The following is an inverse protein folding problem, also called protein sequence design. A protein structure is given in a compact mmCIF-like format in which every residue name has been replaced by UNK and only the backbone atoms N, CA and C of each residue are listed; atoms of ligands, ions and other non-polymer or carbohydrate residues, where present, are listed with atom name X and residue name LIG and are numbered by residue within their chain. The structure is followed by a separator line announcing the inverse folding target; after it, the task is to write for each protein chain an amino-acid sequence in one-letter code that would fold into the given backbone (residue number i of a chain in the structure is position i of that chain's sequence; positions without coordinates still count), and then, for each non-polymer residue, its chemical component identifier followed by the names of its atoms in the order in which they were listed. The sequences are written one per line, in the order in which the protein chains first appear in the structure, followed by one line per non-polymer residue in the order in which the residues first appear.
data_IF_668807406254
#
_entry.id   IF_668807406254
#
_cell.length_a   1.000
_cell.length_b   1.000
_cell.length_c   1.000
_cell.angle_alpha   90.00
_cell.angle_beta   90.00
_cell.angle_gamma   90.00
#
_symmetry.space_group_name_H-M   'P 1'
#
loop_
_entity.id
_entity.type
_entity.pdbx_description
1 polymer ?
#
# COMPACT_ATOMS: atom_id res chain seq x y z
N UNK A 1 65.10 7.20 -60.83
CA UNK A 1 63.94 6.24 -60.37
C UNK A 1 62.65 7.43 -60.37
N UNK A 2 61.72 7.31 -61.47
CA UNK A 2 60.76 8.65 -61.58
C UNK A 2 59.89 8.63 -60.30
N UNK A 3 59.98 10.17 -59.87
CA UNK A 3 58.69 10.23 -58.44
C UNK A 3 57.20 9.70 -58.66
N UNK A 4 57.43 10.28 -59.88
CA UNK A 4 55.62 10.27 -60.53
C UNK A 4 54.89 8.97 -60.82
N UNK A 5 56.05 8.09 -60.98
CA UNK A 5 55.52 6.25 -61.44
C UNK A 5 55.22 5.89 -59.92
N UNK A 6 55.97 6.62 -58.70
CA UNK A 6 56.20 5.92 -57.15
C UNK A 6 54.60 6.34 -56.76
N UNK A 7 54.25 7.95 -57.14
CA UNK A 7 53.21 8.35 -56.12
C UNK A 7 51.62 7.63 -56.90
N UNK A 8 51.91 7.25 -57.75
CA UNK A 8 50.09 6.35 -59.14
C UNK A 8 50.02 5.10 -58.27
N UNK A 9 51.11 4.18 -58.22
CA UNK A 9 51.46 3.18 -57.93
C UNK A 9 50.94 2.54 -56.19
N UNK A 10 51.61 3.74 -55.71
CA UNK A 10 51.40 4.17 -53.99
C UNK A 10 49.44 4.12 -53.77
N UNK A 11 49.29 5.06 -54.83
CA UNK A 11 47.92 5.31 -54.86
C UNK A 11 46.53 3.93 -54.98
N UNK A 12 47.20 3.55 -55.96
CA UNK A 12 46.91 2.14 -56.57
C UNK A 12 46.61 1.03 -55.22
N UNK A 13 47.42 0.78 -54.33
CA UNK A 13 47.76 -0.43 -53.47
C UNK A 13 47.09 0.37 -51.89
N UNK A 14 47.00 1.83 -52.05
CA UNK A 14 46.23 1.84 -50.31
C UNK A 14 44.52 1.98 -50.62
N UNK A 15 44.40 2.35 -51.84
CA UNK A 15 42.92 2.67 -51.46
C UNK A 15 42.49 1.34 -51.39
N UNK A 16 42.51 0.15 -51.98
CA UNK A 16 41.95 -1.32 -51.93
C UNK A 16 42.51 -1.82 -50.01
N UNK A 17 43.56 -0.92 -49.83
CA UNK A 17 43.53 -1.26 -48.55
C UNK A 17 42.67 -0.82 -47.36
N UNK A 18 42.80 0.91 -47.49
CA UNK A 18 41.61 1.41 -46.77
C UNK A 18 40.32 1.09 -47.09
N UNK A 19 39.39 0.18 -48.06
CA UNK A 19 38.18 0.02 -48.14
C UNK A 19 38.10 -1.41 -47.73
N UNK A 20 39.54 -2.55 -47.73
CA UNK A 20 38.80 -3.82 -46.95
C UNK A 20 39.69 -3.49 -45.59
N UNK A 21 39.96 -2.42 -44.50
CA UNK A 21 40.01 -1.71 -43.50
C UNK A 21 38.48 -1.37 -42.84
N UNK A 22 37.87 -0.68 -43.88
CA UNK A 22 36.30 0.16 -43.30
C UNK A 22 35.47 -1.32 -43.73
N UNK A 23 35.45 -2.20 -44.01
CA UNK A 23 34.65 -3.51 -44.54
C UNK A 23 34.56 -4.25 -43.05
N UNK A 24 36.25 -4.35 -43.04
CA UNK A 24 36.44 -5.20 -41.40
C UNK A 24 35.84 -4.41 -40.31
N UNK A 25 35.71 -2.86 -40.27
CA UNK A 25 35.77 -2.57 -39.16
C UNK A 25 33.88 -2.53 -38.85
N UNK A 26 32.58 -2.43 -40.18
CA UNK A 26 31.45 -3.11 -40.48
C UNK A 26 31.08 -4.53 -39.74
N UNK A 27 32.22 -5.21 -39.53
CA UNK A 27 31.27 -6.30 -38.83
C UNK A 27 31.75 -6.90 -37.11
N UNK A 28 32.09 -5.53 -36.67
CA UNK A 28 32.19 -5.35 -35.06
C UNK A 28 30.66 -4.82 -34.89
N UNK A 29 29.77 -5.56 -33.88
CA UNK A 29 29.12 -5.22 -33.26
C UNK A 29 29.10 -4.28 -32.47
N UNK A 30 28.41 -2.65 -32.96
CA UNK A 30 28.43 -1.72 -32.23
C UNK A 30 27.79 -1.93 -31.10
N UNK A 31 27.58 -1.49 -29.41
CA UNK A 31 26.61 -1.57 -28.51
C UNK A 31 26.72 -0.29 -28.40
N UNK A 32 26.09 0.52 -28.73
CA UNK A 32 25.81 1.91 -28.74
C UNK A 32 24.67 2.33 -28.17
N UNK A 33 23.63 1.35 -27.94
CA UNK A 33 22.38 1.87 -27.25
C UNK A 33 22.79 1.76 -25.38
N UNK A 34 21.97 2.90 -25.31
CA UNK A 34 21.87 3.71 -24.17
C UNK A 34 21.39 2.47 -23.06
N UNK A 35 21.48 1.99 -22.05
CA UNK A 35 20.78 1.31 -21.35
C UNK A 35 19.31 1.81 -21.25
N UNK A 36 17.97 1.02 -21.27
CA UNK A 36 17.00 1.33 -21.78
C UNK A 36 16.49 2.39 -20.04
N UNK A 37 16.08 4.13 -20.38
CA UNK A 37 15.75 4.31 -18.87
C UNK A 37 14.83 3.28 -18.11
N UNK A 38 15.64 3.24 -16.67
CA UNK A 38 14.54 2.36 -16.09
C UNK A 38 13.39 2.98 -15.69
N UNK A 39 12.51 2.23 -15.73
CA UNK A 39 11.03 2.87 -15.10
C UNK A 39 11.03 2.75 -13.78
N UNK A 40 10.65 4.28 -13.70
CA UNK A 40 10.52 4.84 -11.60
C UNK A 40 9.69 3.85 -11.26
N UNK A 41 10.42 3.02 -10.49
CA UNK A 41 9.75 1.75 -9.81
C UNK A 41 9.07 2.93 -8.73
N UNK A 42 7.86 3.09 -9.00
CA UNK A 42 7.55 3.74 -7.10
C UNK A 42 7.06 1.95 -6.40
N UNK A 43 7.37 2.49 -5.68
CA UNK A 43 7.32 1.05 -4.54
C UNK A 43 6.61 1.29 -3.27
N UNK A 44 5.27 0.47 -2.82
CA UNK A 44 5.27 0.24 -1.33
C UNK A 44 6.36 -0.04 -0.70
N UNK A 45 7.25 0.48 0.47
CA UNK A 45 8.38 -0.30 1.02
C UNK A 45 7.78 -1.36 2.40
N UNK A 46 6.65 -0.53 3.08
CA UNK A 46 6.60 -1.09 4.20
C UNK A 46 5.20 -0.96 4.99
N UNK A 47 4.29 -1.40 5.33
CA UNK A 47 2.85 -1.40 6.19
C UNK A 47 3.32 -1.80 7.36
N UNK A 48 3.46 -0.82 8.92
CA UNK A 48 3.10 -1.01 9.94
C UNK A 48 1.98 -0.78 10.83
N UNK A 49 1.71 -1.82 11.34
CA UNK A 49 0.75 -1.46 12.41
C UNK A 49 1.06 -0.90 13.50
N UNK A 50 0.82 0.45 13.94
CA UNK A 50 0.66 0.59 15.20
C UNK A 50 -0.06 0.89 16.13
N UNK A 51 -1.54 0.81 15.68
CA UNK A 51 -2.37 0.26 16.56
C UNK A 51 -3.81 -0.21 16.33
N UNK A 52 -4.36 -1.25 17.44
CA UNK A 52 -5.19 -2.07 16.61
C UNK A 52 -6.41 -0.91 16.73
N UNK A 53 -7.60 -1.23 15.94
CA UNK A 53 -9.28 -1.24 16.42
C UNK A 53 -9.36 -1.53 17.98
N UNK A 54 -10.05 -0.27 18.60
CA UNK A 54 -10.40 -0.54 19.97
C UNK A 54 -11.48 0.70 20.40
N UNK A 55 -12.93 -0.67 20.76
CA UNK A 55 -14.22 0.02 21.09
C UNK A 55 -14.30 0.61 22.28
N UNK A 56 -13.67 0.05 23.60
CA UNK A 56 -13.57 0.38 24.80
C UNK A 56 -14.36 -0.64 25.60
N UNK A 57 -15.09 -0.25 26.25
CA UNK A 57 -15.92 -0.77 27.76
C UNK A 57 -17.19 -0.62 27.26
N UNK A 58 -18.26 -1.79 27.24
CA UNK A 58 -19.37 -1.21 26.69
C UNK A 58 -20.20 -2.39 26.77
N UNK A 59 -21.53 -1.76 27.70
CA UNK A 59 -22.30 -2.24 27.95
C UNK A 59 -23.75 -2.52 26.86
N UNK A 60 -24.25 -3.92 27.02
CA UNK A 60 -25.21 -4.17 25.79
C UNK A 60 -26.59 -3.23 26.15
N UNK A 61 -27.55 -3.34 25.98
CA UNK A 61 -29.12 -2.89 26.30
C UNK A 61 -30.00 -3.76 26.31
N UNK A 62 -31.02 -3.50 26.40
CA UNK A 62 -32.31 -4.19 26.02
C UNK A 62 -32.89 -4.36 24.27
N UNK A 63 -31.76 -4.01 23.35
CA UNK A 63 -32.39 -3.91 22.46
C UNK A 63 -31.08 -3.67 21.63
N UNK A 64 -30.84 -4.23 20.08
CA UNK A 64 -29.48 -4.42 19.74
C UNK A 64 -29.20 -2.54 19.30
N UNK A 65 -28.00 -2.58 19.42
CA UNK A 65 -27.26 -1.61 18.57
C UNK A 65 -25.94 -1.44 18.58
N UNK A 66 -25.28 -0.34 18.34
CA UNK A 66 -23.87 -0.01 17.91
C UNK A 66 -22.96 0.34 18.19
N UNK A 67 -22.23 0.81 18.00
CA UNK A 67 -20.92 1.95 18.69
C UNK A 67 -20.10 2.21 17.54
N UNK A 68 -19.86 3.20 16.60
CA UNK A 68 -18.67 3.20 15.69
C UNK A 68 -17.83 4.58 16.08
N UNK A 69 -16.41 4.20 14.94
CA UNK A 69 -15.62 4.60 15.64
C UNK A 69 -14.88 5.32 14.02
N UNK A 70 -15.06 6.75 14.10
CA UNK A 70 -14.77 7.27 12.62
C UNK A 70 -13.18 6.85 12.57
N UNK A 71 -12.57 6.88 11.19
CA UNK A 71 -11.38 7.26 10.93
C UNK A 71 -10.74 7.70 10.97
N UNK A 72 -11.02 8.84 11.96
CA UNK A 72 -10.09 10.37 12.40
C UNK A 72 -9.67 10.13 13.75
N UNK A 73 -8.49 10.54 14.20
CA UNK A 73 -8.32 10.92 15.52
C UNK A 73 -7.63 11.67 15.28
N UNK A 74 -7.87 12.35 16.72
CA UNK A 74 -9.30 12.56 17.43
C UNK A 74 -9.95 12.72 17.00
N UNK A 75 -11.66 11.60 16.98
CA UNK A 75 -12.65 12.19 16.34
C UNK A 75 -13.70 11.45 17.16
N UNK A 76 -15.10 12.34 17.29
CA UNK A 76 -15.87 11.91 18.36
C UNK A 76 -16.58 9.88 17.61
N UNK A 77 -16.95 9.23 18.52
CA UNK A 77 -17.38 7.82 18.54
C UNK A 77 -19.38 7.86 18.82
N UNK A 78 -19.52 7.27 18.18
CA UNK A 78 -21.28 7.56 17.85
C UNK A 78 -21.83 6.28 18.42
N UNK A 79 -22.98 5.93 18.85
CA UNK A 79 -23.10 4.88 19.44
C UNK A 79 -24.97 5.00 19.70
N UNK A 80 -26.18 3.63 19.45
CA UNK A 80 -27.42 3.59 19.74
C UNK A 80 -27.18 2.55 21.15
N UNK A 81 -28.44 2.73 21.60
CA UNK A 81 -28.57 1.58 22.51
C UNK A 81 -27.94 0.65 23.36
N UNK A 82 -26.57 1.38 23.17
CA UNK A 82 -25.50 0.75 24.67
C UNK A 82 -25.04 1.74 25.29
N UNK A 83 -24.69 1.54 26.46
CA UNK A 83 -24.02 2.06 27.82
C UNK A 83 -22.77 2.06 27.11
N UNK A 84 -21.64 3.28 27.50
CA UNK A 84 -20.26 3.60 27.04
C UNK A 84 -19.98 3.13 28.40
N UNK A 85 -19.05 3.16 29.20
CA UNK A 85 -18.70 2.69 30.50
C UNK A 85 -17.40 3.96 30.38
N UNK A 86 -17.43 4.93 31.39
CA UNK A 86 -16.28 5.40 31.81
C UNK A 86 -15.25 4.90 32.09
N UNK A 87 -14.01 5.81 31.64
CA UNK A 87 -12.66 4.82 31.70
C UNK A 87 -12.22 3.38 30.89
N UNK A 88 -13.08 3.68 29.62
CA UNK A 88 -12.50 2.89 28.22
C UNK A 88 -11.98 3.73 27.29
N UNK A 89 -11.11 3.37 26.72
CA UNK A 89 -10.29 4.53 25.95
C UNK A 89 -10.82 3.92 24.42
N UNK A 90 -10.88 4.26 23.73
CA UNK A 90 -11.23 3.88 22.54
C UNK A 90 -10.37 4.76 21.15
N UNK A 91 -10.05 4.00 20.28
CA UNK A 91 -9.05 4.29 18.98
C UNK A 91 -9.29 3.26 18.09
N UNK A 92 -9.31 4.18 16.55
CA UNK A 92 -9.13 3.71 15.13
C UNK A 92 -7.61 2.83 15.31
N UNK A 93 -8.11 1.49 14.15
CA UNK A 93 -6.33 1.27 14.00
C UNK A 93 -5.59 2.20 13.01
N UNK A 94 -4.22 2.05 13.34
CA UNK A 94 -3.73 3.26 12.90
C UNK A 94 -2.70 2.15 12.12
N UNK A 95 -2.16 2.58 10.72
CA UNK A 95 -1.46 2.13 9.70
C UNK A 95 -0.35 3.57 9.23
N UNK A 96 1.08 2.69 9.37
CA UNK A 96 2.22 3.34 8.57
C UNK A 96 2.51 3.28 7.25
N UNK A 97 2.06 3.50 6.54
CA UNK A 97 2.54 2.99 4.86
C UNK A 97 3.24 4.12 3.96
N UNK A 98 4.41 3.49 4.17
CA UNK A 98 5.71 3.69 3.72
C UNK A 98 6.13 3.46 2.34
N UNK A 99 5.89 4.49 1.30
CA UNK A 99 6.11 4.42 -0.20
C UNK A 99 6.72 6.01 -0.40
N UNK A 100 7.15 5.89 -1.79
CA UNK A 100 7.71 6.67 -2.44
C UNK A 100 6.64 7.94 -2.71
N UNK A 101 6.50 9.00 -2.80
CA UNK A 101 5.86 9.75 -3.05
C UNK A 101 5.24 10.10 -4.52
N UNK A 102 4.08 9.85 -5.01
CA UNK A 102 3.25 9.82 -6.14
C UNK A 102 2.77 8.28 -6.55
N UNK A 103 2.86 7.39 -4.98
CA UNK A 103 2.39 6.09 -5.18
C UNK A 103 0.69 5.56 -5.57
N UNK A 104 0.41 5.51 -6.20
CA UNK A 104 -1.23 4.84 -6.01
C UNK A 104 -1.82 4.24 -5.33
N UNK A 105 -2.20 3.84 -4.42
CA UNK A 105 -2.79 2.88 -3.27
C UNK A 105 -4.32 2.41 -3.32
N UNK A 106 -4.42 1.13 -3.24
CA UNK A 106 -5.35 0.88 -3.00
C UNK A 106 -5.48 -0.11 -1.88
N UNK A 107 -6.37 0.02 -0.94
CA UNK A 107 -6.60 -0.68 0.26
C UNK A 107 -7.83 -1.23 -0.04
N UNK A 108 -8.16 -2.62 0.49
CA UNK A 108 -8.99 -3.87 0.71
C UNK A 108 -9.15 -3.80 1.94
N UNK A 109 -10.32 -3.58 2.70
CA UNK A 109 -11.17 -3.85 3.58
C UNK A 109 -12.09 -5.36 4.15
N UNK A 110 -11.94 -5.49 5.13
CA UNK A 110 -13.00 -7.03 4.87
C UNK A 110 -14.62 -6.51 5.22
N UNK A 111 -15.46 -7.05 4.46
CA UNK A 111 -16.80 -6.65 4.72
C UNK A 111 -17.29 -6.58 6.60
N UNK A 112 -17.13 -7.70 6.82
CA UNK A 112 -17.34 -8.32 7.82
C UNK A 112 -15.84 -8.47 9.07
N UNK A 113 -15.84 -8.17 10.54
CA UNK A 113 -15.34 -9.05 11.24
C UNK A 113 -15.60 -9.67 12.26
N UNK A 114 -15.29 -10.54 12.75
CA UNK A 114 -15.60 -11.12 13.98
C UNK A 114 -14.66 -11.46 15.34
N UNK A 115 -14.92 -10.69 16.35
CA UNK A 115 -14.57 -10.46 17.44
C UNK A 115 -15.51 -11.74 18.30
N UNK A 116 -14.73 -12.71 19.10
CA UNK A 116 -14.66 -13.65 20.00
C UNK A 116 -14.74 -13.43 20.98
N UNK A 117 -15.47 -13.69 22.39
CA UNK A 117 -15.00 -13.99 24.00
C UNK A 117 -15.52 -15.81 23.57
N UNK A 118 -14.76 -16.77 23.71
CA UNK A 118 -14.35 -17.40 24.06
C UNK A 118 -14.79 -18.38 24.78
N UNK A 119 -16.13 -19.34 25.47
CA UNK A 119 -16.95 -20.00 24.48
C UNK A 119 -18.12 -19.64 24.25
N UNK A 120 -18.65 -18.16 24.55
CA UNK A 120 -20.29 -17.98 24.71
C UNK A 120 -20.81 -16.85 24.09
N UNK A 121 -19.68 -15.89 23.29
CA UNK A 121 -20.00 -14.89 22.51
C UNK A 121 -19.18 -14.54 21.34
N UNK A 122 -20.16 -13.92 20.30
CA UNK A 122 -19.26 -13.32 19.53
C UNK A 122 -20.10 -11.44 19.13
N UNK A 123 -19.18 -10.54 18.84
CA UNK A 123 -19.38 -9.19 18.48
C UNK A 123 -19.23 -9.44 16.43
N UNK A 124 -19.61 -8.14 15.63
CA UNK A 124 -19.69 -8.11 14.20
C UNK A 124 -19.22 -6.69 14.27
N UNK A 125 -17.91 -6.47 13.50
CA UNK A 125 -17.64 -5.29 13.15
C UNK A 125 -18.02 -4.74 11.90
N UNK A 126 -18.43 -4.17 11.01
CA UNK A 126 -18.90 -3.71 9.85
C UNK A 126 -18.30 -2.41 9.21
N UNK A 127 -18.90 -2.21 8.54
CA UNK A 127 -18.95 -0.75 7.99
C UNK A 127 -17.35 0.31 8.00
N UNK A 128 -16.44 -0.97 7.84
CA UNK A 128 -14.78 -0.54 8.14
C UNK A 128 -14.88 0.39 6.72
N UNK A 129 -13.99 1.41 7.60
CA UNK A 129 -13.66 2.88 6.66
C UNK A 129 -12.49 3.17 6.65
N UNK A 130 -11.74 3.87 5.51
CA UNK A 130 -10.22 4.26 5.46
C UNK A 130 -10.70 5.76 5.60
N UNK A 131 -9.41 6.46 6.24
CA UNK A 131 -9.33 7.72 6.33
C UNK A 131 -8.96 8.64 4.82
N UNK A 132 -8.03 7.43 4.29
CA UNK A 132 -7.22 8.51 3.08
C UNK A 132 -8.50 7.57 2.12
N UNK A 133 -9.46 7.15 2.33
CA UNK A 133 -10.31 6.60 1.16
C UNK A 133 -9.69 5.56 0.68
N UNK A 134 -10.52 4.72 -0.62
CA UNK A 134 -9.15 3.57 -1.56
C UNK A 134 -10.24 3.78 -3.04
N UNK A 135 -9.09 4.30 -3.69
CA UNK A 135 -7.82 4.38 -3.95
C UNK A 135 -7.06 5.95 -3.35
N UNK A 136 -5.90 5.89 -3.10
CA UNK A 136 -5.14 7.22 -2.16
C UNK A 136 -3.80 7.25 -2.78
N UNK A 137 -3.46 8.80 -2.90
CA UNK A 137 -1.71 8.58 -3.48
C UNK A 137 -1.12 9.18 -1.95
N UNK A 138 -0.10 8.91 -1.90
CA UNK A 138 0.86 9.10 -0.98
C UNK A 138 1.28 10.41 -1.28
N UNK A 139 1.62 11.21 -0.32
CA UNK A 139 2.58 12.47 -0.47
C UNK A 139 3.37 12.77 0.09
N UNK A 140 4.37 12.06 0.70
CA UNK A 140 5.24 11.56 1.70
C UNK A 140 5.97 10.27 1.56
N UNK A 141 6.78 10.18 2.29
CA UNK A 141 7.57 9.19 2.70
C UNK A 141 6.80 8.27 3.35
N UNK A 142 5.97 8.30 4.09
CA UNK A 142 5.00 8.39 5.55
C UNK A 142 3.98 8.67 4.99
N UNK A 143 3.01 7.86 5.06
CA UNK A 143 1.63 8.00 5.15
C UNK A 143 0.50 7.63 6.40
N UNK A 144 0.33 7.68 7.13
CA UNK A 144 -0.63 7.48 8.11
C UNK A 144 -2.40 7.33 7.54
N UNK A 145 -2.70 6.10 7.60
CA UNK A 145 -4.06 5.68 7.14
C UNK A 145 -4.77 4.91 9.06
N UNK A 146 -5.80 5.89 8.84
CA UNK A 146 -6.56 5.38 9.83
C UNK A 146 -7.80 4.44 9.42
N UNK A 147 -7.91 3.35 10.49
CA UNK A 147 -9.04 2.81 9.89
C UNK A 147 -10.21 2.71 11.46
N UNK A 148 -11.40 2.93 10.73
CA UNK A 148 -12.67 3.33 11.37
C UNK A 148 -13.68 1.80 11.17
N UNK A 149 -14.75 2.04 11.73
CA UNK A 149 -15.83 0.81 12.03
C UNK A 149 -16.91 0.89 13.02
N UNK A 150 -17.81 0.18 12.30
CA UNK A 150 -18.98 0.02 13.22
C UNK A 150 -19.03 -1.38 13.99
N UNK A 151 -19.24 -1.87 15.27
CA UNK A 151 -19.44 -2.88 16.16
C UNK A 151 -21.26 -2.94 16.30
N UNK A 152 -21.35 -3.79 15.94
CA UNK A 152 -23.02 -4.52 16.23
C UNK A 152 -23.06 -5.08 17.88
N UNK A 153 -23.58 -4.69 18.49
CA UNK A 153 -24.00 -4.82 19.71
C UNK A 153 -25.31 -5.76 20.00
N UNK A 154 -25.26 -6.88 20.27
CA UNK A 154 -26.43 -7.68 20.32
C UNK A 154 -27.31 -7.47 21.56
N UNK A 155 -28.60 -7.67 22.04
CA UNK A 155 -28.90 -7.44 23.43
C UNK A 155 -28.15 -7.80 24.58
N UNK A 156 -28.47 -7.88 25.21
CA UNK A 156 -28.05 -8.64 26.96
C UNK A 156 -27.56 -9.56 27.09
N UNK A 157 -29.28 -10.64 26.50
CA UNK A 157 -29.41 -12.33 26.83
C UNK A 157 -28.64 -12.51 25.85
N UNK A 158 -27.97 -12.16 24.54
CA UNK A 158 -26.75 -12.85 23.69
C UNK A 158 -25.69 -12.13 23.63
N UNK A 159 -25.44 -11.55 24.87
CA UNK A 159 -23.76 -10.60 24.62
C UNK A 159 -22.80 -11.18 26.13
N UNK A 160 -23.06 -12.13 26.54
CA UNK A 160 -21.94 -12.07 27.89
C UNK A 160 -20.92 -11.31 28.29
N UNK A 161 -21.02 -11.14 29.05
CA UNK A 161 -19.86 -9.86 29.56
C UNK A 161 -18.62 -10.67 29.41
N UNK A 162 -17.48 -10.18 29.28
CA UNK A 162 -16.03 -10.65 29.13
C UNK A 162 -15.44 -9.28 28.00
N UNK A 163 -14.17 -10.45 27.57
CA UNK A 163 -12.98 -9.65 26.73
C UNK A 163 -13.48 -10.26 25.39
N UNK A 164 -13.70 -8.93 24.54
CA UNK A 164 -14.23 -9.78 23.20
C UNK A 164 -12.93 -9.17 21.89
N UNK A 165 -12.41 -10.15 21.15
CA UNK A 165 -10.97 -9.71 20.74
C UNK A 165 -10.90 -10.30 19.16
N UNK A 166 -10.24 -10.30 18.14
CA UNK A 166 -9.94 -10.80 16.54
C UNK A 166 -9.31 -9.96 16.26
N UNK A 167 -9.01 -10.40 15.21
CA UNK A 167 -8.06 -9.68 13.85
C UNK A 167 -8.02 -9.21 12.78
N UNK A 168 -8.31 -8.06 12.38
CA UNK A 168 -8.61 -7.63 11.09
C UNK A 168 -7.31 -7.58 9.99
N UNK A 169 -7.52 -8.10 8.76
CA UNK A 169 -6.69 -8.43 8.09
C UNK A 169 -7.14 -7.26 6.75
N UNK A 170 -6.20 -6.65 7.23
CA UNK A 170 -6.26 -5.19 5.53
C UNK A 170 -4.95 -5.33 4.42
N UNK A 171 -5.38 -5.29 3.25
CA UNK A 171 -4.57 -5.75 2.47
C UNK A 171 -4.14 -4.01 1.67
N UNK A 172 -2.76 -3.80 1.50
CA UNK A 172 -2.34 -2.77 1.04
C UNK A 172 -2.24 -3.15 -0.77
N UNK A 173 -2.14 -2.93 -1.49
CA UNK A 173 -1.87 -2.73 -3.17
C UNK A 173 -1.41 -1.63 -3.85
N UNK A 174 -0.34 -1.77 -4.49
CA UNK A 174 -0.35 -0.86 -5.70
C UNK A 174 -0.44 -0.96 -6.94
N UNK A 175 -1.11 0.15 -7.72
CA UNK A 175 -0.99 0.15 -8.66
C UNK A 175 -0.22 0.35 -9.40
N UNK A 176 0.71 -0.27 -10.57
CA UNK A 176 1.86 -0.07 -11.59
C UNK A 176 1.21 0.80 -12.83
N UNK A 177 1.50 1.87 -13.57
CA UNK A 177 1.05 2.38 -14.47
C UNK A 177 1.96 2.05 -15.19
#
# INVERSE_FOLDING_TARGET
MNSHIQYVLSGRLLMPFCLLICLLTTLISGYAQEKPPRPIEVKIKSVNTLQGLNFGIIAPSSSDGFVTIPPSFPGPRAWSNVVLLAGGTYSPALFEVLAIPGTLITIELPTSVFLSNSPTGSLEITELVSSTGSPFITTGDITSVYIGGKLNVKTISFQPPGNYGGSIVVKFTQIQQ
#
